data_IF_131623150477
#
_entry.id   IF_131623150477
#
_cell.length_a   1.000
_cell.length_b   1.000
_cell.length_c   1.000
_cell.angle_alpha   90.00
_cell.angle_beta   90.00
_cell.angle_gamma   90.00
#
_symmetry.space_group_name_H-M   'P 1'
#
loop_
_entity.id
_entity.type
_entity.pdbx_description
1 polymer ?
#
# COMPACT_ATOMS: atom_id res chain seq x y z
N UNK A 1 7.96 -13.31 9.18
CA UNK A 1 7.82 -12.24 9.24
C UNK A 1 8.61 -11.15 9.29
N UNK A 2 8.51 -10.74 10.63
CA UNK A 2 9.43 -9.56 11.09
C UNK A 2 10.82 -9.17 10.56
N UNK A 3 11.69 -10.14 10.35
CA UNK A 3 12.84 -9.96 9.56
C UNK A 3 13.02 -9.47 7.72
N UNK A 4 11.34 -10.25 7.08
CA UNK A 4 11.22 -9.73 5.55
C UNK A 4 10.41 -8.18 5.93
N UNK A 5 9.77 -8.02 6.87
CA UNK A 5 9.41 -6.25 7.08
C UNK A 5 10.49 -5.40 7.20
N UNK A 6 11.52 -5.84 7.67
CA UNK A 6 12.76 -4.67 8.66
C UNK A 6 13.64 -4.62 7.27
N UNK A 7 13.88 -5.86 6.32
CA UNK A 7 14.93 -5.92 5.04
C UNK A 7 13.99 -5.28 4.42
N UNK A 8 12.86 -5.12 4.36
CA UNK A 8 12.00 -4.55 3.23
C UNK A 8 11.85 -2.77 3.71
N UNK A 9 11.86 -2.29 5.00
CA UNK A 9 11.87 -0.56 4.90
C UNK A 9 13.50 -0.19 5.11
N UNK A 10 14.19 -1.28 5.46
CA UNK A 10 15.50 -0.91 4.92
C UNK A 10 16.37 -0.40 3.28
N UNK A 11 15.56 -1.26 3.02
CA UNK A 11 15.70 -1.04 1.28
C UNK A 11 15.27 -0.28 0.88
N UNK A 12 13.92 0.38 1.43
CA UNK A 12 13.59 0.93 0.64
C UNK A 12 14.01 2.61 1.32
N UNK A 13 14.68 2.83 2.80
CA UNK A 13 14.95 3.71 3.56
C UNK A 13 16.60 3.73 3.11
N UNK A 14 16.74 2.91 2.33
CA UNK A 14 18.32 3.35 1.78
C UNK A 14 18.26 4.13 0.66
N UNK A 15 17.28 3.88 -0.20
CA UNK A 15 17.29 4.49 -1.56
C UNK A 15 16.74 5.90 -1.10
N UNK A 16 15.36 6.08 0.02
CA UNK A 16 15.15 7.73 -0.35
C UNK A 16 14.23 7.22 1.46
N UNK A 17 14.65 8.04 2.54
CA UNK A 17 13.91 8.03 3.35
C UNK A 17 12.59 8.40 3.55
N UNK A 18 11.61 9.36 2.50
CA UNK A 18 10.88 10.19 2.49
C UNK A 18 9.56 9.27 1.98
N UNK A 19 10.06 8.16 1.36
CA UNK A 19 9.51 7.08 0.81
C UNK A 19 8.86 6.20 1.76
N UNK A 20 9.46 5.93 3.18
CA UNK A 20 9.10 5.06 4.30
C UNK A 20 8.02 5.88 4.58
N UNK A 21 7.86 7.23 4.63
CA UNK A 21 6.97 8.00 5.63
C UNK A 21 5.47 7.85 4.10
N UNK A 22 5.94 7.90 3.14
CA UNK A 22 4.55 7.62 2.11
C UNK A 22 3.91 6.23 2.16
N UNK A 23 5.39 4.90 2.20
CA UNK A 23 4.46 3.79 2.49
C UNK A 23 3.76 3.30 3.76
N UNK A 24 4.58 4.27 4.41
CA UNK A 24 3.44 3.68 5.93
C UNK A 24 2.35 4.64 6.26
N UNK A 25 2.03 5.79 5.65
CA UNK A 25 0.78 6.50 5.48
C UNK A 25 0.33 5.38 4.87
N UNK A 26 0.45 5.43 3.38
CA UNK A 26 -0.48 4.91 2.60
C UNK A 26 -0.96 3.28 3.04
N UNK A 27 0.05 2.58 3.90
CA UNK A 27 -0.05 0.96 4.23
C UNK A 27 -1.66 1.13 5.61
N UNK A 28 -1.32 2.75 6.41
CA UNK A 28 -2.04 2.75 7.20
C UNK A 28 -3.39 3.49 6.87
N UNK A 29 -3.25 3.86 5.77
CA UNK A 29 -5.02 4.14 4.35
C UNK A 29 -5.53 3.61 4.45
N UNK A 30 -4.55 2.39 3.85
CA UNK A 30 -5.29 1.71 2.98
C UNK A 30 -5.97 -0.13 3.81
N UNK A 31 -5.03 0.29 5.00
CA UNK A 31 -5.85 -0.97 5.86
C UNK A 31 -6.87 -0.12 6.68
N UNK A 32 -7.00 0.67 6.84
CA UNK A 32 -8.19 1.43 7.88
C UNK A 32 -9.41 1.53 6.56
N UNK A 33 -9.22 1.42 5.11
CA UNK A 33 -10.25 1.64 4.50
C UNK A 33 -10.85 0.12 4.03
N UNK A 34 -9.83 -0.76 4.42
CA UNK A 34 -10.16 -1.98 4.81
C UNK A 34 -10.90 -2.45 5.20
N UNK A 35 -10.86 -2.41 6.53
CA UNK A 35 -11.04 -3.04 7.73
C UNK A 35 -12.57 -1.74 7.49
N UNK A 36 -12.65 -0.20 7.08
CA UNK A 36 -14.02 0.37 6.84
C UNK A 36 -15.38 -0.47 6.36
N UNK A 37 -14.66 -0.60 4.82
CA UNK A 37 -15.39 -1.99 3.69
C UNK A 37 -15.76 -3.01 4.79
N UNK A 38 -15.03 -3.61 5.59
CA UNK A 38 -15.59 -5.21 6.29
C UNK A 38 -16.45 -4.26 7.72
N UNK A 39 -15.85 -3.30 8.33
CA UNK A 39 -17.26 -2.71 9.29
C UNK A 39 -18.45 -2.27 8.91
N UNK A 40 -18.59 -1.89 7.40
CA UNK A 40 -19.57 -1.95 6.76
C UNK A 40 -20.50 -2.90 6.22
N UNK A 41 -19.85 -4.49 6.24
CA UNK A 41 -20.19 -5.92 5.71
C UNK A 41 -20.78 -6.40 7.06
N UNK A 42 -20.47 -5.91 8.61
CA UNK A 42 -21.13 -6.88 9.25
C UNK A 42 -22.54 -6.20 10.07
N UNK A 43 -23.64 -7.64 10.41
CA UNK A 43 -24.73 -7.32 11.18
C UNK A 43 -24.10 -5.99 12.61
N UNK A 44 -25.20 -5.61 12.85
CA UNK A 44 -25.08 -4.46 13.82
C UNK A 44 -24.63 -5.51 15.48
N UNK A 45 -25.01 -6.62 15.26
CA UNK A 45 -25.11 -7.59 16.56
C UNK A 45 -23.62 -7.37 16.90
N UNK A 46 -22.80 -8.21 16.24
CA UNK A 46 -21.49 -8.86 15.46
C UNK A 46 -20.39 -7.37 15.93
N UNK A 47 -20.87 -6.15 15.45
CA UNK A 47 -20.10 -5.29 15.56
C UNK A 47 -19.15 -5.09 16.48
N UNK A 48 -20.05 -4.71 18.21
CA UNK A 48 -18.82 -4.46 19.58
C UNK A 48 -18.40 -5.25 19.80
N UNK A 49 -18.84 -7.00 19.45
CA UNK A 49 -18.49 -8.46 20.01
C UNK A 49 -16.45 -8.74 18.93
N UNK A 50 -16.46 -8.06 17.84
CA UNK A 50 -15.13 -8.03 17.38
C UNK A 50 -14.32 -7.20 17.28
N UNK A 51 -14.85 -6.24 18.01
CA UNK A 51 -13.33 -5.41 18.18
C UNK A 51 -12.20 -5.00 18.57
N UNK A 52 -11.20 -5.59 17.84
CA UNK A 52 -10.25 -5.82 18.23
C UNK A 52 -9.40 -4.12 18.85
N UNK A 53 -8.27 -3.86 20.07
CA UNK A 53 -8.59 -3.01 20.34
C UNK A 53 -8.44 -1.50 18.75
N UNK A 54 -7.80 -1.87 18.19
CA UNK A 54 -7.12 -1.09 17.04
C UNK A 54 -7.96 -0.47 16.43
N UNK A 55 -9.27 -1.30 16.31
CA UNK A 55 -10.62 -1.32 15.85
C UNK A 55 -11.86 -0.24 16.79
N UNK A 56 -11.77 -0.43 18.38
CA UNK A 56 -11.50 0.76 18.96
C UNK A 56 -11.33 2.37 19.28
N UNK A 57 -10.08 2.25 18.92
CA UNK A 57 -9.22 3.32 18.52
C UNK A 57 -9.51 4.15 16.76
N UNK A 58 -10.07 3.54 16.09
CA UNK A 58 -10.91 3.85 14.77
C UNK A 58 -12.11 3.84 14.62
N UNK A 59 -12.69 3.36 15.63
CA UNK A 59 -14.26 3.25 15.86
C UNK A 59 -14.39 4.44 15.75
N UNK A 60 -13.90 5.78 16.79
CA UNK A 60 -14.24 7.07 16.69
C UNK A 60 -14.60 8.03 15.21
N UNK A 61 -13.46 7.21 14.63
CA UNK A 61 -13.54 8.37 12.82
C UNK A 61 -14.22 7.42 11.64
N UNK A 62 -14.59 5.97 12.12
CA UNK A 62 -15.37 5.15 11.15
C UNK A 62 -17.05 4.95 11.76
N UNK A 63 -17.46 4.93 12.66
CA UNK A 63 -18.92 5.27 13.42
C UNK A 63 -19.52 6.71 13.22
N UNK A 64 -19.11 7.77 12.91
CA UNK A 64 -19.43 8.84 12.13
C UNK A 64 -20.24 8.71 10.67
N UNK A 65 -18.79 8.27 9.98
CA UNK A 65 -19.08 7.98 8.96
C UNK A 65 -20.22 7.01 8.30
N UNK A 66 -20.02 5.69 9.02
CA UNK A 66 -20.51 4.39 8.94
C UNK A 66 -22.21 5.11 9.38
N UNK A 67 -23.01 6.17 10.31
CA UNK A 67 -23.49 6.68 10.55
C UNK A 67 -24.08 7.24 9.72
N UNK A 68 -23.72 7.75 8.98
CA UNK A 68 -23.74 9.02 7.71
C UNK A 68 -24.31 7.88 6.39
N UNK A 69 -24.81 6.65 6.59
CA UNK A 69 -24.81 6.50 5.70
C UNK A 69 -24.07 5.67 4.34
N UNK A 70 -22.95 5.36 4.83
CA UNK A 70 -21.78 5.79 3.47
C UNK A 70 -21.93 3.87 3.12
N UNK A 71 -22.13 4.09 1.71
CA UNK A 71 -21.78 2.47 1.38
C UNK A 71 -20.90 1.93 1.09
N UNK A 72 -20.61 0.55 1.25
CA UNK A 72 -19.62 -0.04 1.05
C UNK A 72 -18.86 0.42 -0.31
N UNK A 73 -19.24 1.16 -1.33
CA UNK A 73 -18.93 1.56 -2.59
C UNK A 73 -18.18 2.80 -2.41
N UNK A 74 -18.79 3.42 -1.51
CA UNK A 74 -18.68 5.06 -1.34
C UNK A 74 -17.06 4.69 -0.87
N UNK A 75 -16.95 3.86 0.27
CA UNK A 75 -15.71 3.84 1.10
C UNK A 75 -14.70 2.96 0.00
N UNK A 76 -15.23 2.04 -0.98
CA UNK A 76 -14.17 1.64 -1.94
C UNK A 76 -13.86 2.89 -3.17
N UNK A 77 -14.92 3.43 -3.11
CA UNK A 77 -14.41 4.76 -4.11
C UNK A 77 -13.45 5.57 -4.17
N UNK A 78 -13.80 6.15 -2.80
CA UNK A 78 -12.58 6.97 -1.66
C UNK A 78 -11.15 6.01 -1.46
N UNK A 79 -10.88 5.42 -1.17
CA UNK A 79 -9.75 4.14 -1.28
C UNK A 79 -9.06 4.18 -2.82
N UNK A 80 -10.13 4.18 -3.64
CA UNK A 80 -9.15 4.32 -5.20
C UNK A 80 -9.01 5.82 -5.68
N UNK A 81 -9.92 6.40 -5.50
CA UNK A 81 -9.52 7.82 -5.77
C UNK A 81 -8.32 8.58 -4.88
N UNK A 82 -7.99 8.40 -3.44
CA UNK A 82 -6.97 8.80 -3.10
C UNK A 82 -5.80 7.89 -3.12
N UNK A 83 -5.30 6.67 -3.78
CA UNK A 83 -4.58 5.61 -4.18
C UNK A 83 -4.30 6.28 -5.61
N UNK A 84 -4.70 6.50 -6.21
CA UNK A 84 -5.21 7.13 -7.82
C UNK A 84 -4.48 8.54 -7.76
N UNK A 85 -5.31 9.50 -6.72
CA UNK A 85 -4.29 10.69 -6.67
C UNK A 85 -3.18 10.80 -6.13
N UNK A 86 -2.97 10.14 -5.48
CA UNK A 86 -1.61 9.67 -4.37
C UNK A 86 -0.76 9.64 -5.95
N UNK A 87 -0.76 8.41 -6.50
CA UNK A 87 -0.04 7.94 -8.10
C UNK A 87 -0.08 9.12 -8.53
N UNK A 88 -1.08 9.91 -8.99
CA UNK A 88 -1.33 10.77 -9.92
C UNK A 88 -0.37 12.11 -9.71
N UNK A 89 -0.38 12.31 -8.40
CA UNK A 89 -0.04 13.65 -7.99
C UNK A 89 1.61 13.33 -7.71
N UNK A 90 2.27 12.14 -7.38
CA UNK A 90 4.08 12.00 -7.85
C UNK A 90 3.92 11.79 -9.05
N UNK A 91 3.52 11.26 -10.28
CA UNK A 91 3.88 10.45 -11.28
C UNK A 91 3.74 12.18 -12.40
N UNK A 92 3.18 13.42 -12.06
CA UNK A 92 3.06 14.36 -12.47
C UNK A 92 2.71 15.76 -11.96
N UNK A 93 3.66 15.74 -10.83
CA UNK A 93 3.81 16.27 -10.08
C UNK A 93 5.05 17.42 -10.48
N UNK A 94 6.04 16.44 -11.24
CA UNK A 94 7.16 17.68 -11.73
C UNK A 94 6.64 18.25 -13.23
N UNK A 95 6.04 17.59 -13.74
CA UNK A 95 5.18 17.88 -14.71
C UNK A 95 4.90 19.78 -14.83
N UNK A 96 3.67 19.54 -13.54
CA UNK A 96 2.90 20.44 -13.48
C UNK A 96 3.57 21.55 -12.66
N UNK A 97 4.97 21.42 -11.80
CA UNK A 97 5.57 21.92 -11.47
C UNK A 97 6.36 22.88 -12.80
N UNK A 98 7.01 22.42 -13.87
CA UNK A 98 7.35 23.09 -14.62
C UNK A 98 6.35 24.03 -15.75
N UNK A 99 5.65 23.58 -15.81
CA UNK A 99 4.66 23.98 -16.51
C UNK A 99 3.71 25.43 -15.93
N UNK A 100 3.86 25.19 -14.41
CA UNK A 100 3.30 26.14 -13.80
C UNK A 100 4.07 27.32 -13.73
N UNK A 101 5.31 26.93 -13.41
CA UNK A 101 6.65 28.22 -13.64
C UNK A 101 6.52 28.96 -14.93
N UNK A 102 6.42 28.06 -15.96
CA UNK A 102 6.58 28.82 -17.51
C UNK A 102 5.22 29.72 -17.32
N UNK A 103 4.65 28.96 -16.88
CA UNK A 103 2.79 30.31 -17.09
C UNK A 103 3.25 31.81 -16.20
N UNK A 104 3.97 31.36 -14.82
CA UNK A 104 4.10 32.33 -14.11
C UNK A 104 5.39 33.56 -15.01
N UNK A 105 6.55 32.93 -15.51
CA UNK A 105 7.48 33.25 -16.23
C UNK A 105 6.73 34.67 -17.53
N UNK A 106 5.88 33.67 -17.41
CA UNK A 106 5.11 34.49 -19.42
C UNK A 106 4.30 35.68 -18.68
N UNK A 107 3.96 35.69 -17.07
CA UNK A 107 3.74 37.18 -16.75
C UNK A 107 4.33 37.84 -15.82
N UNK A 108 5.82 37.47 -16.32
CA UNK A 108 6.73 38.66 -16.13
C UNK A 108 7.05 38.15 -14.46
N UNK A 109 6.62 37.41 -13.62
CA UNK A 109 7.20 36.56 -12.08
C UNK A 109 8.06 35.90 -12.92
N UNK A 110 9.64 35.70 -12.17
CA UNK A 110 10.61 35.01 -11.54
C UNK A 110 10.77 34.05 -10.72
N UNK A 111 10.09 33.16 -10.78
CA UNK A 111 9.80 31.81 -9.22
C UNK A 111 11.14 31.59 -9.29
N UNK A 112 12.18 31.95 -8.53
CA UNK A 112 12.93 30.68 -8.18
C UNK A 112 12.85 28.83 -8.17
N UNK A 113 13.31 28.20 -9.08
CA UNK A 113 12.52 26.82 -9.19
C UNK A 113 13.75 26.15 -8.40
N UNK A 114 14.46 26.84 -7.16
CA UNK A 114 15.13 25.80 -6.49
C UNK A 114 14.39 24.68 -5.74
N UNK A 115 13.30 24.41 -5.77
CA UNK A 115 12.14 23.38 -4.92
C UNK A 115 11.91 22.21 -5.53
N UNK A 116 12.18 21.42 -5.16
CA UNK A 116 11.47 20.40 -5.43
C UNK A 116 11.67 19.48 -6.54
N UNK A 117 12.45 19.15 -7.08
CA UNK A 117 12.62 17.80 -7.80
C UNK A 117 12.35 16.58 -6.99
N UNK A 118 10.61 16.41 -6.79
CA UNK A 118 10.67 15.22 -6.24
C UNK A 118 11.59 13.88 -7.03
N UNK A 119 12.02 13.05 -6.56
CA UNK A 119 12.53 11.94 -7.08
C UNK A 119 11.17 10.42 -6.47
N UNK A 120 11.04 10.19 -7.98
CA UNK A 120 10.32 9.39 -8.07
C UNK A 120 10.65 8.05 -7.05
N UNK A 121 9.09 7.72 -6.02
CA UNK A 121 9.87 6.32 -5.27
C UNK A 121 9.62 5.42 -6.57
N UNK A 122 10.74 4.52 -6.59
CA UNK A 122 10.83 3.97 -8.07
C UNK A 122 9.91 2.58 -6.92
N UNK A 123 8.47 1.87 -8.06
CA UNK A 123 7.97 1.18 -7.54
C UNK A 123 6.43 1.58 -7.09
N UNK A 124 6.40 3.13 -6.74
CA UNK A 124 5.03 3.82 -6.38
C UNK A 124 3.88 3.43 -6.99
N UNK A 125 3.95 3.08 -8.34
CA UNK A 125 2.69 2.28 -9.16
C UNK A 125 2.78 0.41 -8.38
N UNK A 126 3.65 0.08 -8.25
CA UNK A 126 3.22 -1.64 -8.10
C UNK A 126 2.76 -1.57 -6.37
N UNK A 127 3.26 -0.76 -5.43
CA UNK A 127 2.68 -0.63 -4.41
C UNK A 127 1.36 -0.13 -4.56
N UNK A 128 0.71 0.93 -5.17
CA UNK A 128 -0.60 1.26 -4.63
C UNK A 128 -1.23 0.71 -5.97
N UNK A 129 -1.21 -0.26 -7.07
CA UNK A 129 -2.30 -1.03 -7.29
C UNK A 129 -2.44 -2.95 -6.43
N UNK A 130 -1.11 -2.62 -5.94
CA UNK A 130 -1.24 -4.13 -4.84
C UNK A 130 -2.11 -3.43 -3.72
N UNK A 131 -1.94 -2.67 -3.36
CA UNK A 131 -2.61 -2.10 -2.16
C UNK A 131 -4.35 -1.68 -2.69
N UNK A 132 -4.10 -1.03 -3.46
CA UNK A 132 -5.62 -1.41 -4.62
C UNK A 132 -6.51 -2.62 -4.62
N UNK A 133 -5.59 -3.36 -5.12
CA UNK A 133 -6.36 -5.02 -5.04
C UNK A 133 -6.33 -5.40 -3.77
N UNK A 134 -5.95 -5.30 -2.84
CA UNK A 134 -6.72 -5.50 -1.08
C UNK A 134 -8.00 -5.18 -0.89
N UNK A 135 -7.67 -3.42 -1.14
CA UNK A 135 -9.71 -3.25 -0.79
C UNK A 135 -10.56 -4.13 -1.66
N UNK A 136 -9.85 -3.81 -2.78
CA UNK A 136 -11.03 -4.21 -3.79
C UNK A 136 -11.19 -6.20 -3.85
N UNK A 137 -10.41 -7.13 -2.82
CA UNK A 137 -10.79 -8.51 -3.03
C UNK A 137 -11.66 -7.85 -1.36
N UNK A 138 -11.13 -7.15 -0.16
CA UNK A 138 -12.06 -7.36 0.61
C UNK A 138 -13.53 -6.43 0.20
N UNK A 139 -13.67 -5.65 -0.80
CA UNK A 139 -15.46 -5.34 -1.26
C UNK A 139 -16.00 -6.39 -1.99
N UNK A 140 -15.19 -7.12 -2.75
CA UNK A 140 -15.84 -8.15 -3.31
C UNK A 140 -15.99 -9.73 -2.87
N UNK A 141 -15.38 -9.69 -1.14
CA UNK A 141 -15.79 -10.75 -0.16
C UNK A 141 -14.57 -11.79 -0.56
N UNK A 142 -13.90 -11.19 -1.45
CA UNK A 142 -13.10 -13.07 -1.84
C UNK A 142 -11.97 -13.33 -0.71
N UNK A 143 -11.46 -11.95 0.21
CA UNK A 143 -11.08 -12.18 1.50
C UNK A 143 -11.50 -11.30 2.60
N UNK A 144 -11.38 -12.20 3.76
CA UNK A 144 -11.60 -10.86 5.26
C UNK A 144 -10.78 -10.17 5.35
N UNK A 145 -10.76 -8.90 5.59
CA UNK A 145 -10.39 -7.98 5.89
C UNK A 145 -8.91 -8.61 7.10
N UNK A 146 -7.44 -7.96 6.71
CA UNK A 146 -6.38 -8.22 7.71
C UNK A 146 -6.30 -7.47 8.95
N UNK A 147 -6.85 -8.20 10.27
CA UNK A 147 -6.70 -7.10 11.80
C UNK A 147 -4.95 -7.25 11.97
N UNK A 148 -4.17 -7.80 11.39
CA UNK A 148 -2.79 -6.84 11.86
C UNK A 148 -1.83 -6.10 10.65
N UNK A 149 -2.18 -4.91 11.48
CA UNK A 149 -1.73 -4.33 10.65
C UNK A 149 0.07 -4.31 10.20
N UNK A 150 0.77 -4.71 11.17
CA UNK A 150 2.12 -5.04 10.60
C UNK A 150 2.19 -6.30 9.80
N UNK A 151 1.21 -7.64 9.40
CA UNK A 151 1.00 -8.55 8.34
C UNK A 151 0.99 -7.67 7.38
N UNK A 152 -0.13 -6.80 7.29
CA UNK A 152 -0.49 -5.50 6.12
C UNK A 152 0.67 -5.08 5.31
N UNK A 153 1.19 -4.24 6.74
CA UNK A 153 2.46 -3.59 6.54
C UNK A 153 3.81 -4.42 5.53
N UNK A 154 4.00 -5.82 6.20
CA UNK A 154 5.03 -6.45 5.17
C UNK A 154 4.42 -7.43 4.02
N UNK A 155 3.15 -7.41 3.89
CA UNK A 155 2.32 -7.70 2.52
C UNK A 155 3.22 -6.27 1.37
N UNK A 156 2.49 -5.25 2.14
CA UNK A 156 3.03 -4.15 1.01
C UNK A 156 4.03 -3.66 0.92
N UNK A 157 5.29 -4.01 1.93
CA UNK A 157 6.54 -3.67 1.65
C UNK A 157 7.34 -4.46 1.00
N UNK A 158 6.98 -5.73 0.67
CA UNK A 158 7.54 -6.89 0.57
C UNK A 158 8.54 -6.36 -0.80
N UNK A 159 9.69 -6.28 -0.52
CA UNK A 159 10.63 -5.82 -1.49
C UNK A 159 11.19 -6.23 -2.99
N UNK A 160 11.01 -8.42 -3.35
CA UNK A 160 11.30 -9.04 -4.19
C UNK A 160 10.38 -8.32 -4.83
N UNK A 161 8.96 -8.45 -4.48
CA UNK A 161 7.98 -8.09 -5.87
C UNK A 161 7.83 -6.73 -6.40
N UNK A 162 7.96 -5.56 -5.41
CA UNK A 162 7.90 -4.42 -6.09
C UNK A 162 8.70 -3.77 -7.39
N UNK A 163 10.07 -4.42 -7.36
CA UNK A 163 11.25 -4.20 -8.11
C UNK A 163 10.96 -4.71 -9.79
N UNK A 164 10.56 -5.96 -9.50
CA UNK A 164 10.69 -6.45 -10.92
C UNK A 164 9.60 -7.73 -11.01
N UNK A 165 8.46 -8.10 -9.88
CA UNK A 165 7.34 -8.61 -9.64
C UNK A 165 6.30 -8.57 -10.57
N UNK A 166 5.61 -9.43 -11.38
CA UNK A 166 3.95 -9.28 -11.52
C UNK A 166 3.05 -8.95 -10.37
N UNK A 167 2.08 -8.11 -10.51
CA UNK A 167 1.27 -7.33 -9.37
C UNK A 167 0.66 -8.55 -8.76
N UNK A 168 1.46 -8.97 -7.27
CA UNK A 168 0.90 -9.80 -6.15
C UNK A 168 -0.63 -9.58 -5.47
N UNK A 169 -1.46 -10.45 -5.77
CA UNK A 169 -2.79 -10.26 -4.99
C UNK A 169 -2.66 -10.36 -3.80
N UNK A 170 -3.81 -9.59 -3.16
CA UNK A 170 -3.99 -10.20 -1.57
C UNK A 170 -4.22 -11.73 -0.95
N UNK A 171 -5.09 -11.57 -1.94
CA UNK A 171 -5.75 -13.12 -1.42
C UNK A 171 -4.57 -14.61 -1.82
N UNK A 172 -3.90 -14.30 -2.90
CA UNK A 172 -3.02 -15.05 -2.88
C UNK A 172 -1.84 -15.46 -1.76
N UNK A 173 -0.88 -13.93 -0.88
CA UNK A 173 -0.06 -13.46 -0.69
C UNK A 173 -0.28 -13.69 1.26
N UNK A 174 -0.93 -13.23 1.17
CA UNK A 174 -1.38 -12.84 2.88
C UNK A 174 -1.36 -14.42 3.05
N UNK A 175 -2.48 -15.33 2.92
CA UNK A 175 -2.81 -16.74 3.31
C UNK A 175 -1.41 -17.55 3.50
N UNK A 176 -0.23 -17.41 2.76
CA UNK A 176 0.51 -17.41 2.56
C UNK A 176 1.61 -17.29 3.83
N UNK A 177 1.58 -16.13 4.35
CA UNK A 177 2.18 -15.24 5.38
C UNK A 177 1.42 -16.09 6.96
N UNK A 178 0.68 -17.07 6.56
CA UNK A 178 0.21 -17.44 7.81
C UNK A 178 0.11 -19.17 7.70
N UNK A 179 0.90 -19.46 6.89
CA UNK A 179 1.83 -20.91 6.90
C UNK A 179 2.53 -21.11 7.81
N UNK A 180 2.79 -22.18 8.29
CA UNK A 180 4.32 -22.23 9.54
C UNK A 180 4.98 -23.25 7.89
N UNK A 181 6.20 -21.97 7.72
CA UNK A 181 7.38 -22.34 6.73
C UNK A 181 8.14 -23.00 7.72
N UNK A 182 8.89 -24.63 7.60
CA UNK A 182 9.57 -24.89 7.63
C UNK A 182 10.46 -24.91 6.95
N UNK A 183 11.80 -24.68 7.08
CA UNK A 183 13.67 -24.46 6.43
C UNK A 183 13.42 -26.10 5.53
N UNK A 184 13.60 -25.70 4.16
CA UNK A 184 13.16 -27.13 3.20
C UNK A 184 15.13 -26.38 2.72
N UNK A 185 15.73 -27.58 2.55
CA UNK A 185 17.06 -27.67 1.68
C UNK A 185 17.06 -27.89 0.47
N UNK A 186 16.15 -29.14 -0.11
CA UNK A 186 15.46 -28.31 -1.28
C UNK A 186 15.16 -27.39 -1.89
N UNK A 187 14.50 -26.33 -1.34
CA UNK A 187 14.03 -24.88 -1.45
C UNK A 187 15.30 -24.26 -1.72
N UNK A 188 15.93 -24.30 -0.87
CA UNK A 188 16.95 -23.03 -0.79
C UNK A 188 18.40 -23.50 -2.10
N UNK A 189 18.64 -24.84 -2.60
CA UNK A 189 19.27 -25.42 -3.34
C UNK A 189 18.55 -24.66 -4.68
N UNK A 190 17.33 -24.72 -5.41
CA UNK A 190 16.58 -24.27 -6.19
C UNK A 190 16.28 -23.03 -6.25
N UNK A 191 16.45 -21.85 -4.98
CA UNK A 191 16.33 -20.92 -5.07
C UNK A 191 17.57 -20.21 -5.35
N UNK A 192 18.75 -20.39 -4.72
CA UNK A 192 20.10 -20.42 -5.30
C UNK A 192 20.44 -20.62 -6.63
N UNK A 193 19.79 -21.73 -7.23
CA UNK A 193 19.74 -22.16 -8.79
C UNK A 193 19.65 -20.86 -9.46
N UNK A 194 17.76 -20.55 -9.55
CA UNK A 194 17.40 -19.58 -9.70
C UNK A 194 18.12 -18.33 -10.00
N UNK A 195 18.55 -17.69 -8.80
CA UNK A 195 19.51 -16.63 -8.49
C UNK A 195 20.76 -16.50 -9.14
N UNK A 196 21.33 -17.83 -9.56
CA UNK A 196 22.92 -18.05 -10.21
C UNK A 196 22.13 -18.01 -11.91
N UNK A 197 21.13 -18.57 -12.05
CA UNK A 197 20.64 -18.54 -13.79
C UNK A 197 20.19 -17.27 -13.96
N UNK A 198 19.08 -16.42 -13.99
CA UNK A 198 19.19 -14.76 -13.18
C UNK A 198 20.48 -14.88 -13.46
N UNK A 199 21.36 -14.14 -12.87
CA UNK A 199 22.83 -13.07 -13.43
C UNK A 199 23.48 -14.12 -14.50
N UNK A 200 23.07 -15.34 -14.77
CA UNK A 200 23.87 -15.38 -16.37
C UNK A 200 23.01 -15.20 -17.01
N UNK A 201 21.57 -14.86 -16.99
CA UNK A 201 20.61 -14.02 -18.22
C UNK A 201 20.66 -12.19 -18.51
N UNK A 202 21.25 -11.68 -17.44
CA UNK A 202 21.03 -10.85 -17.34
C UNK A 202 22.58 -9.72 -17.16
#
# INVERSE_FOLDING_TARGET
MWVCLLASYFFYGWWDWRFLALIGFSTVLDWWFGMWIAYLDMPEAKRAEQTHFAVRLLERFIIPAAQAKASRKTALIASMALNLGVLGFFKYFNFFVESFATLVTAVGLHPSLTTLHIILPVGISFYTFQSMSYTIDVYRRQIPWEPSLLKFAAYIALFPQLVAGPIVRAADLLPQMDADKKFSWPRLHSGLGRILWGFFKK
#
